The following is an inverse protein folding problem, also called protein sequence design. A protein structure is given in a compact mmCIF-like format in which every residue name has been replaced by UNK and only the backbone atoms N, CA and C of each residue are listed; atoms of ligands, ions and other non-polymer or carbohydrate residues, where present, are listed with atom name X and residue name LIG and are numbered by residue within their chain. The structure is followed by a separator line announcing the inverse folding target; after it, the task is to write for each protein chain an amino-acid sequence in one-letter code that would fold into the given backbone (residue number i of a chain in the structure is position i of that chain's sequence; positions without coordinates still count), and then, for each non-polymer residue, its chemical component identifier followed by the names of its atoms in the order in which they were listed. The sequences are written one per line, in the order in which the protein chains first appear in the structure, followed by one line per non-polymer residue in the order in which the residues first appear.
data_IF_062006686930
#
_entry.id   IF_062006686930
#
_cell.length_a   1.000
_cell.length_b   1.000
_cell.length_c   1.000
_cell.angle_alpha   90.00
_cell.angle_beta   90.00
_cell.angle_gamma   90.00
#
_symmetry.space_group_name_H-M   'P 1'
#
loop_
_entity.id
_entity.type
_entity.pdbx_description
1 polymer ?
#
# COMPACT_ATOMS: atom_id res chain seq x y z
N UNK A 1 41.97 -15.08 -13.69
CA UNK A 1 42.33 -14.76 -12.22
C UNK A 1 41.31 -13.97 -11.93
N UNK A 2 40.45 -14.05 -10.97
CA UNK A 2 39.31 -12.85 -10.56
C UNK A 2 38.27 -11.86 -10.86
N UNK A 3 37.67 -12.58 -11.08
CA UNK A 3 36.23 -11.96 -11.32
C UNK A 3 35.91 -11.68 -9.78
N UNK A 4 35.86 -10.23 -9.79
CA UNK A 4 35.22 -9.71 -8.23
C UNK A 4 33.40 -9.52 -8.87
N UNK A 5 32.95 -10.56 -8.34
CA UNK A 5 31.36 -10.35 -8.03
C UNK A 5 31.37 -9.74 -7.03
N UNK A 6 31.31 -8.13 -7.10
CA UNK A 6 30.64 -7.24 -5.87
C UNK A 6 29.39 -8.18 -5.38
N UNK A 7 29.54 -8.16 -4.20
CA UNK A 7 28.29 -8.49 -3.22
C UNK A 7 27.90 -7.65 -3.66
N UNK A 8 26.83 -7.30 -4.05
CA UNK A 8 25.46 -6.30 -4.01
C UNK A 8 25.06 -6.45 -2.49
N UNK A 9 25.77 -5.87 -1.56
CA UNK A 9 25.09 -5.42 -0.34
C UNK A 9 23.34 -5.34 -0.31
N UNK A 10 23.57 -6.46 0.09
CA UNK A 10 21.41 -6.59 0.68
C UNK A 10 20.93 -5.00 1.41
N UNK A 11 20.15 -4.79 0.58
CA UNK A 11 19.59 -3.07 1.07
C UNK A 11 19.65 -3.28 2.17
N UNK A 12 19.86 -2.22 3.18
CA UNK A 12 20.12 -2.28 4.64
C UNK A 12 18.61 -2.04 4.81
N UNK A 13 18.28 -3.18 5.57
CA UNK A 13 16.42 -3.41 6.21
C UNK A 13 16.46 -1.76 6.93
N UNK A 14 16.26 -0.76 5.85
CA UNK A 14 15.54 0.04 5.81
C UNK A 14 14.12 -0.87 7.32
N UNK A 15 13.94 -0.07 8.33
CA UNK A 15 12.71 -0.05 9.21
C UNK A 15 11.63 0.16 8.24
N UNK A 16 10.59 -0.72 7.95
CA UNK A 16 9.98 -0.24 6.99
C UNK A 16 9.00 0.85 7.81
N UNK A 17 7.59 1.23 7.24
CA UNK A 17 6.95 2.71 7.66
C UNK A 17 6.13 2.70 8.79
N UNK A 18 6.68 1.18 9.43
CA UNK A 18 5.46 0.59 10.89
C UNK A 18 4.49 0.71 10.08
N UNK A 19 3.00 0.42 11.24
CA UNK A 19 1.81 -0.21 10.77
C UNK A 19 1.19 1.67 10.32
N UNK A 20 0.97 1.58 8.68
CA UNK A 20 -0.05 2.66 8.53
C UNK A 20 -1.63 1.98 7.59
N UNK A 21 -1.82 3.55 7.33
CA UNK A 21 -3.50 3.06 6.80
C UNK A 21 -3.48 3.56 5.23
N UNK A 22 -4.41 3.05 4.80
CA UNK A 22 -4.57 3.14 2.97
C UNK A 22 -5.55 4.24 2.90
N UNK A 23 -5.73 5.61 2.47
CA UNK A 23 -7.06 5.82 2.04
C UNK A 23 -6.88 6.01 0.84
N UNK A 24 -8.28 4.61 0.61
CA UNK A 24 -8.55 4.70 -1.40
C UNK A 24 -9.58 5.08 -1.72
N UNK A 25 -9.50 6.00 -3.20
CA UNK A 25 -10.40 6.21 -3.40
C UNK A 25 -10.04 5.82 -5.12
N UNK A 26 -11.33 5.74 -6.00
CA UNK A 26 -11.25 5.09 -7.49
C UNK A 26 -9.79 5.92 -8.34
N UNK A 27 -9.44 7.14 -7.77
CA UNK A 27 -8.11 7.51 -8.59
C UNK A 27 -6.86 7.12 -7.83
N UNK A 28 -6.71 6.78 -6.65
CA UNK A 28 -5.55 6.71 -6.37
C UNK A 28 -5.50 6.07 -4.41
N UNK A 29 -4.45 5.51 -4.04
CA UNK A 29 -3.96 5.69 -2.69
C UNK A 29 -3.06 6.28 -2.08
N UNK A 30 -3.52 6.85 -0.95
CA UNK A 30 -2.16 7.60 -0.24
C UNK A 30 -2.36 6.61 0.98
N UNK A 31 -1.42 6.92 1.32
CA UNK A 31 -0.71 6.10 2.87
C UNK A 31 -0.32 7.54 4.17
N UNK A 32 -0.74 7.04 5.05
CA UNK A 32 -0.95 7.88 6.56
C UNK A 32 -1.03 7.38 7.72
N UNK A 33 -0.79 7.92 8.67
CA UNK A 33 -0.54 7.48 9.98
C UNK A 33 -1.90 7.08 10.70
N UNK A 34 -1.90 6.34 11.46
CA UNK A 34 -2.99 5.90 12.42
C UNK A 34 -3.91 7.21 13.10
N UNK A 35 -3.18 8.37 12.99
CA UNK A 35 -3.98 9.49 13.75
C UNK A 35 -4.18 10.19 12.54
N UNK A 36 -3.87 10.34 11.56
CA UNK A 36 -4.25 11.29 10.40
C UNK A 36 -5.53 10.12 9.93
N UNK A 37 -5.59 8.64 9.51
CA UNK A 37 -6.86 7.76 9.70
C UNK A 37 -8.07 7.82 10.84
N UNK A 38 -7.61 8.34 11.43
CA UNK A 38 -9.04 8.34 12.25
C UNK A 38 -9.48 10.00 12.58
N UNK A 39 -8.58 10.18 12.00
CA UNK A 39 -8.96 11.98 12.10
C UNK A 39 -9.46 12.39 10.38
N UNK A 40 -9.47 11.63 9.37
CA UNK A 40 -10.49 11.50 8.30
C UNK A 40 -11.63 10.72 8.38
N UNK A 41 -11.24 9.62 9.24
CA UNK A 41 -12.81 8.35 9.57
C UNK A 41 -13.70 9.74 10.43
N UNK A 42 -13.69 10.30 11.44
CA UNK A 42 -13.98 11.13 12.15
C UNK A 42 -14.75 12.56 11.82
N UNK A 43 -14.22 12.55 10.43
CA UNK A 43 -14.83 13.93 9.99
C UNK A 43 -15.59 13.13 8.49
N UNK A 44 -15.12 12.08 8.53
CA UNK A 44 -16.71 11.47 7.36
C UNK A 44 -17.79 10.83 8.19
N UNK A 45 -17.51 10.80 9.30
CA UNK A 45 -18.86 10.22 10.10
C UNK A 45 -19.91 11.70 10.63
N UNK A 46 -19.73 12.66 10.23
CA UNK A 46 -19.83 14.00 10.67
C UNK A 46 -21.51 13.93 9.91
N UNK A 47 -21.96 14.29 10.43
CA UNK A 47 -23.61 14.62 9.77
C UNK A 47 -23.42 15.72 8.95
N UNK A 48 -22.70 17.10 9.19
CA UNK A 48 -22.42 18.00 8.19
C UNK A 48 -20.92 17.57 7.66
N UNK A 49 -20.44 16.95 6.41
CA UNK A 49 -19.19 16.01 6.21
C UNK A 49 -18.67 17.26 5.58
N UNK A 50 -17.30 17.55 5.79
CA UNK A 50 -16.89 18.58 5.14
C UNK A 50 -16.84 18.17 3.26
N UNK A 51 -16.87 18.98 2.44
CA UNK A 51 -16.63 18.63 1.04
C UNK A 51 -15.51 17.75 0.60
N UNK A 52 -14.33 18.41 1.08
CA UNK A 52 -13.25 18.19 0.97
C UNK A 52 -12.46 17.76 2.51
N UNK A 53 -11.80 16.50 2.42
CA UNK A 53 -10.74 15.99 3.26
C UNK A 53 -9.36 16.60 2.73
N UNK A 54 -8.65 17.39 3.94
CA UNK A 54 -7.06 17.67 3.18
C UNK A 54 -6.40 17.21 4.47
N UNK A 55 -5.45 16.74 4.10
CA UNK A 55 -4.30 15.74 5.12
C UNK A 55 -2.96 15.68 4.40
N UNK A 56 -1.93 15.70 4.83
CA UNK A 56 -0.41 15.12 4.05
C UNK A 56 -0.22 13.39 4.37
N UNK A 57 0.38 12.98 3.62
CA UNK A 57 0.50 11.39 3.84
C UNK A 57 1.93 11.07 4.02
N UNK A 58 2.67 9.96 4.29
CA UNK A 58 3.65 9.11 5.09
C UNK A 58 4.79 10.18 3.82
N UNK A 59 4.84 10.32 2.59
CA UNK A 59 5.51 10.79 1.66
C UNK A 59 5.83 12.28 1.95
N UNK A 60 5.14 12.94 2.69
CA UNK A 60 5.10 14.69 2.85
C UNK A 60 4.25 15.11 1.77
N UNK A 61 3.61 14.59 0.93
CA UNK A 61 2.76 15.00 -0.15
C UNK A 61 1.00 15.52 0.36
N UNK A 62 0.80 16.59 -0.05
CA UNK A 62 -0.25 17.55 0.72
C UNK A 62 -1.63 17.16 -0.45
N UNK A 63 -2.18 16.40 0.08
CA UNK A 63 -3.28 15.70 -0.82
C UNK A 63 -5.08 16.39 -0.10
N UNK A 64 -5.66 16.74 -0.86
CA UNK A 64 -7.13 17.40 -1.06
C UNK A 64 -8.31 16.46 -1.99
N UNK A 65 -8.72 15.43 -0.96
CA UNK A 65 -9.57 14.96 -1.65
C UNK A 65 -11.00 14.78 -1.23
N UNK A 66 -12.11 14.83 -2.07
CA UNK A 66 -13.30 15.03 -1.97
C UNK A 66 -13.77 13.55 -1.23
N UNK A 67 -14.65 14.18 0.17
CA UNK A 67 -15.24 13.07 1.23
C UNK A 67 -15.85 11.80 0.87
N UNK A 68 -16.39 12.24 -0.58
CA UNK A 68 -17.27 10.94 -1.67
C UNK A 68 -16.56 9.65 -2.49
N UNK A 69 -15.26 10.60 -2.36
CA UNK A 69 -14.83 9.54 -3.49
C UNK A 69 -13.22 8.72 -2.25
N UNK A 70 -13.72 8.65 -1.43
CA UNK A 70 -12.90 7.85 -0.35
C UNK A 70 -14.14 6.53 -0.38
N UNK A 71 -13.58 5.36 -0.33
CA UNK A 71 -14.25 4.27 -0.78
C UNK A 71 -14.32 3.91 0.77
N UNK A 72 -12.63 3.40 1.02
CA UNK A 72 -12.54 2.85 2.16
C UNK A 72 -10.93 3.37 2.94
N UNK A 73 -10.95 3.17 4.27
CA UNK A 73 -9.70 3.27 5.17
C UNK A 73 -9.41 2.34 5.54
N UNK A 74 -8.09 1.56 5.53
CA UNK A 74 -7.87 0.13 5.84
C UNK A 74 -6.36 0.15 6.55
N UNK A 75 -6.51 -0.29 7.67
CA UNK A 75 -5.04 -0.39 8.27
C UNK A 75 -3.91 -1.48 7.36
N UNK A 76 -2.44 -1.45 7.37
CA UNK A 76 -2.02 -1.65 6.70
C UNK A 76 -0.77 -2.46 7.90
N UNK A 77 -0.94 -3.18 8.13
CA UNK A 77 0.28 -3.67 9.53
C UNK A 77 1.40 -5.03 9.20
N UNK A 78 2.37 -4.70 9.58
CA UNK A 78 3.08 -5.73 9.04
C UNK A 78 2.86 -7.05 8.59
N UNK A 79 2.03 -7.82 9.65
CA UNK A 79 1.57 -9.16 9.52
C UNK A 79 0.54 -8.96 8.55
N UNK A 80 -0.26 -8.46 8.00
CA UNK A 80 -1.36 -7.96 6.91
C UNK A 80 0.20 -8.36 5.68
N UNK A 81 0.69 -7.02 5.26
CA UNK A 81 1.78 -7.37 4.17
C UNK A 81 2.39 -8.58 3.64
N UNK A 82 2.57 -8.67 4.83
CA UNK A 82 3.63 -10.63 5.04
C UNK A 82 2.52 -11.68 4.14
N UNK A 83 1.24 -11.57 5.12
CA UNK A 83 0.05 -12.04 4.52
C UNK A 83 -0.02 -11.87 3.10
N UNK A 84 -0.40 -10.59 2.34
CA UNK A 84 -0.43 -10.48 0.83
C UNK A 84 0.78 -10.78 0.23
N UNK A 85 1.81 -10.73 0.78
CA UNK A 85 3.50 -11.26 0.05
C UNK A 85 2.81 -12.28 -0.16
N UNK A 86 2.38 -13.34 0.53
CA UNK A 86 2.99 -14.80 0.36
C UNK A 86 1.97 -15.17 -0.43
N UNK A 87 0.60 -14.50 0.04
CA UNK A 87 -0.99 -14.77 -1.22
C UNK A 87 -0.32 -14.37 -2.73
N UNK A 88 -0.23 -13.05 -2.91
CA UNK A 88 0.21 -13.10 -4.23
C UNK A 88 1.38 -13.07 -5.08
N UNK A 89 2.47 -14.26 -3.99
CA UNK A 89 4.11 -15.02 -4.31
C UNK A 89 2.82 -16.22 -4.91
N UNK A 90 2.06 -16.63 -4.51
CA UNK A 90 1.41 -18.66 -4.59
C UNK A 90 0.54 -18.03 -5.91
N UNK A 91 -0.58 -16.79 -5.74
CA UNK A 91 -1.11 -16.66 -6.94
C UNK A 91 -0.37 -16.51 -8.52
N UNK A 92 0.56 -15.67 -8.46
CA UNK A 92 1.90 -16.18 -9.11
C UNK A 92 2.43 -17.14 -10.25
N UNK A 93 2.62 -17.71 -8.81
CA UNK A 93 3.47 -19.58 -8.86
C UNK A 93 1.97 -20.18 -9.73
N UNK A 94 1.16 -19.98 -9.36
CA UNK A 94 -0.31 -20.91 -10.12
C UNK A 94 -0.36 -20.16 -11.46
N UNK A 95 -0.49 -19.26 -11.62
CA UNK A 95 -0.48 -18.33 -12.68
C UNK A 95 0.76 -18.91 -14.17
N UNK A 96 1.94 -18.95 -13.82
CA UNK A 96 3.05 -19.51 -14.05
C UNK A 96 2.57 -21.14 -14.44
N UNK A 97 2.18 -22.07 -13.39
CA UNK A 97 2.02 -23.32 -13.89
C UNK A 97 1.47 -23.32 -14.53
N UNK A 98 0.36 -22.80 -14.55
CA UNK A 98 -0.84 -22.96 -16.36
C UNK A 98 -0.22 -22.81 -17.45
N UNK A 99 0.80 -21.20 -17.47
CA UNK A 99 1.11 -20.51 -18.60
C UNK A 99 2.12 -21.70 -19.54
N UNK A 100 2.91 -22.73 -18.77
CA UNK A 100 4.08 -23.60 -19.37
C UNK A 100 3.19 -24.55 -20.20
N UNK A 101 2.20 -24.61 -20.91
CA UNK A 101 1.72 -25.35 -21.72
C UNK A 101 1.42 -24.72 -23.15
N UNK A 102 1.38 -23.83 -23.08
CA UNK A 102 1.06 -23.15 -24.51
C UNK A 102 2.29 -22.67 -25.80
N UNK A 103 3.67 -22.88 -25.31
CA UNK A 103 4.81 -22.84 -26.01
C UNK A 103 5.61 -24.13 -26.88
N UNK A 104 4.75 -24.73 -26.97
CA UNK A 104 4.70 -25.92 -28.32
C UNK A 104 4.47 -26.19 -29.28
N UNK A 105 3.93 -25.22 -30.05
CA UNK A 105 3.70 -25.40 -31.33
C UNK A 105 4.65 -24.67 -31.97
#
# INVERSE_FOLDING_TARGET
MNSVKQKEEAPEQRAGPGDYYEVVTEFGTWYVSGQTAARIGRSLDRRWRPRWIKFVDLSGSRAWVRAEAIEFISESTEHQRTRDRTFRYLMRKESKAHRRWDDDY
#
